data_IF_605890197638
#
_entry.id   IF_605890197638
#
_cell.length_a   1.000
_cell.length_b   1.000
_cell.length_c   1.000
_cell.angle_alpha   90.00
_cell.angle_beta   90.00
_cell.angle_gamma   90.00
#
_symmetry.space_group_name_H-M   'P 1'
#
loop_
_entity.id
_entity.type
_entity.pdbx_description
1 polymer ?
#
# COMPACT_ATOMS: atom_id res chain seq x y z
N UNK A 1 -38.84 36.10 59.39
CA UNK A 1 -38.60 35.48 57.45
C UNK A 1 -38.17 34.18 57.79
N UNK A 2 -37.97 33.81 56.33
CA UNK A 2 -38.40 32.06 56.42
C UNK A 2 -37.09 31.60 55.56
N UNK A 3 -36.96 30.22 56.02
CA UNK A 3 -36.74 29.19 55.33
C UNK A 3 -35.72 28.83 54.68
N UNK A 4 -34.81 27.16 54.67
CA UNK A 4 -33.84 26.30 54.55
C UNK A 4 -33.62 25.74 53.26
N UNK A 5 -32.64 25.33 53.37
CA UNK A 5 -31.67 24.62 52.39
C UNK A 5 -32.10 23.47 50.63
N UNK A 6 -31.55 23.44 49.90
CA UNK A 6 -31.47 22.21 49.74
C UNK A 6 -30.00 21.59 49.01
N UNK A 7 -29.08 20.32 48.64
CA UNK A 7 -28.49 19.55 47.74
C UNK A 7 -28.50 19.87 46.39
N UNK A 8 -27.23 19.28 46.19
CA UNK A 8 -27.03 18.59 45.01
C UNK A 8 -25.95 18.26 44.61
N UNK A 9 -25.18 17.33 44.40
CA UNK A 9 -24.93 16.28 43.77
C UNK A 9 -23.13 16.19 42.65
N UNK A 10 -22.79 15.26 42.74
CA UNK A 10 -21.87 15.02 41.76
C UNK A 10 -21.29 15.17 40.42
N UNK A 11 -19.76 15.56 40.20
CA UNK A 11 -19.31 15.01 39.54
C UNK A 11 -17.85 14.57 39.18
N UNK A 12 -17.28 13.23 39.22
CA UNK A 12 -15.97 13.30 39.09
C UNK A 12 -15.55 13.47 37.48
N UNK A 13 -14.78 14.27 36.70
CA UNK A 13 -13.72 13.51 35.42
C UNK A 13 -13.32 13.03 36.15
N UNK A 14 -13.57 11.72 35.15
CA UNK A 14 -12.57 10.77 34.70
C UNK A 14 -12.34 11.69 33.58
N UNK A 15 -10.80 10.86 33.69
CA UNK A 15 -9.50 11.73 32.39
C UNK A 15 -8.70 10.56 32.49
N UNK A 16 -8.83 9.26 32.44
CA UNK A 16 -7.52 8.41 32.13
C UNK A 16 -7.20 8.90 30.92
N UNK A 17 -5.66 9.47 30.82
CA UNK A 17 -5.07 9.80 29.47
C UNK A 17 -4.69 8.34 29.08
N UNK A 18 -6.04 7.66 28.71
CA UNK A 18 -4.98 6.85 27.41
C UNK A 18 -3.86 7.52 26.60
N UNK A 19 -2.96 6.79 26.83
CA UNK A 19 -1.53 7.35 25.93
C UNK A 19 -1.75 6.18 24.93
N UNK A 20 -2.72 7.00 23.69
CA UNK A 20 -2.93 5.73 22.62
C UNK A 20 -1.33 5.69 21.99
N UNK A 21 -1.22 4.78 21.58
CA UNK A 21 0.50 4.23 20.78
C UNK A 21 0.72 5.46 19.96
N UNK A 22 2.11 6.06 20.43
CA UNK A 22 2.57 6.94 19.97
C UNK A 22 2.71 6.26 18.37
N UNK A 23 1.80 7.38 17.69
CA UNK A 23 2.23 7.54 16.12
C UNK A 23 3.02 8.38 15.68
N UNK A 24 4.48 7.56 15.68
CA UNK A 24 5.81 7.47 15.06
C UNK A 24 5.10 8.41 13.68
N UNK A 25 6.17 9.57 14.22
CA UNK A 25 6.09 10.70 13.22
C UNK A 25 6.73 10.64 12.06
N UNK A 26 6.04 9.98 10.88
CA UNK A 26 7.31 8.99 9.57
C UNK A 26 7.06 10.64 8.80
N UNK A 27 8.29 11.14 8.92
CA UNK A 27 9.01 12.16 8.30
C UNK A 27 8.82 11.66 6.88
N UNK A 28 8.27 12.38 6.52
CA UNK A 28 8.24 11.82 4.66
C UNK A 28 9.84 11.90 4.00
N UNK A 29 10.11 11.04 3.77
CA UNK A 29 11.40 11.16 3.17
C UNK A 29 11.89 12.40 1.73
N UNK A 30 12.61 13.42 2.04
CA UNK A 30 12.70 14.45 1.12
C UNK A 30 13.31 14.20 -0.05
N UNK A 31 13.78 12.88 -0.33
CA UNK A 31 14.22 12.31 -1.87
C UNK A 31 13.35 11.75 -2.11
N UNK A 32 12.19 11.28 -1.75
CA UNK A 32 11.14 10.88 -2.76
C UNK A 32 10.34 11.93 -3.72
N UNK A 33 11.20 12.60 -4.62
CA UNK A 33 11.01 13.21 -5.79
C UNK A 33 10.33 12.25 -6.73
N UNK A 34 8.81 12.17 -6.98
CA UNK A 34 7.98 11.60 -7.91
C UNK A 34 8.67 12.14 -8.74
N UNK A 35 8.72 11.18 -10.01
CA UNK A 35 9.11 11.88 -11.65
C UNK A 35 8.01 12.60 -12.04
N UNK A 36 8.33 14.40 -12.09
CA UNK A 36 7.52 14.94 -12.63
C UNK A 36 6.15 14.33 -13.73
N UNK A 37 5.03 14.28 -13.30
CA UNK A 37 4.07 13.59 -13.99
C UNK A 37 3.45 12.10 -13.70
N UNK A 38 4.44 11.20 -12.51
CA UNK A 38 3.80 9.97 -12.27
C UNK A 38 2.25 9.92 -11.85
N UNK A 39 1.11 9.49 -12.53
CA UNK A 39 0.40 9.19 -12.88
C UNK A 39 -0.22 7.95 -11.22
N UNK A 40 -0.74 7.89 -10.34
CA UNK A 40 -1.09 7.41 -9.33
C UNK A 40 -1.18 8.16 -8.38
N UNK A 41 -1.48 7.44 -6.62
CA UNK A 41 -1.65 7.85 -5.25
C UNK A 41 -0.25 7.77 -4.62
N UNK A 42 0.02 8.43 -3.98
CA UNK A 42 1.13 8.34 -3.08
C UNK A 42 0.59 7.27 -1.97
N UNK A 43 1.72 6.24 -2.11
CA UNK A 43 2.04 4.68 -1.15
C UNK A 43 1.70 5.02 0.25
N UNK A 44 2.44 6.24 0.68
CA UNK A 44 2.06 6.49 1.95
C UNK A 44 0.35 6.89 2.22
N UNK A 45 -0.46 6.88 1.36
CA UNK A 45 -1.58 7.26 1.51
C UNK A 45 -2.36 5.83 1.85
N UNK A 46 -2.04 4.94 2.14
CA UNK A 46 -2.46 3.24 2.39
C UNK A 46 -1.67 3.31 3.91
N UNK A 47 -0.74 3.68 4.14
CA UNK A 47 -0.36 3.41 5.54
C UNK A 47 -1.12 3.83 6.42
N UNK A 48 -1.72 2.91 8.03
CA UNK A 48 -2.54 3.16 8.92
C UNK A 48 -3.89 2.44 7.94
N UNK A 49 -4.13 2.32 7.15
CA UNK A 49 -5.43 1.62 6.57
C UNK A 49 -5.86 0.27 7.12
N UNK A 50 -6.40 -0.70 7.04
CA UNK A 50 -7.09 -1.96 7.04
C UNK A 50 -7.14 -2.26 5.78
N UNK A 51 -6.58 -3.50 5.51
CA UNK A 51 -6.88 -3.71 4.39
C UNK A 51 -7.64 -5.52 4.81
N UNK A 52 -9.05 -5.24 3.07
CA UNK A 52 -9.85 -6.28 3.93
C UNK A 52 -9.85 -7.01 2.75
N UNK A 53 -9.25 -6.97 1.64
CA UNK A 53 -9.38 -7.69 0.49
C UNK A 53 -8.60 -7.59 -0.89
N UNK A 54 -7.87 -8.70 -1.20
CA UNK A 54 -7.04 -8.83 -2.24
C UNK A 54 -6.91 -9.48 -3.39
N UNK A 55 -7.63 -8.54 -4.50
CA UNK A 55 -7.91 -9.23 -5.99
C UNK A 55 -7.22 -9.24 -6.72
N UNK A 56 -6.42 -10.17 -7.49
CA UNK A 56 -5.91 -10.64 -9.13
C UNK A 56 -7.27 -10.03 -9.81
N UNK A 57 -7.03 -9.24 -11.24
CA UNK A 57 -7.64 -9.19 -12.15
C UNK A 57 -7.42 -10.53 -13.20
N UNK A 58 -8.69 -11.26 -13.76
CA UNK A 58 -7.84 -12.07 -14.80
C UNK A 58 -7.93 -11.96 -16.14
N UNK A 59 -8.43 -10.49 -16.10
CA UNK A 59 -8.17 -10.02 -17.72
C UNK A 59 -7.11 -9.14 -18.23
N UNK A 60 -6.51 -8.31 -16.78
CA UNK A 60 -5.82 -7.08 -17.19
C UNK A 60 -4.76 -7.63 -16.16
N UNK A 61 -3.48 -6.97 -15.90
CA UNK A 61 -2.05 -7.18 -15.13
C UNK A 61 -2.54 -6.13 -14.13
N UNK A 62 -3.05 -6.48 -13.60
CA UNK A 62 -3.87 -5.45 -12.02
C UNK A 62 -4.45 -6.04 -11.10
N UNK A 63 -3.69 -5.51 -9.94
CA UNK A 63 -4.01 -5.78 -7.93
C UNK A 63 -4.98 -5.06 -7.67
N UNK A 64 -6.14 -5.10 -7.37
CA UNK A 64 -6.75 -4.35 -6.71
C UNK A 64 -6.26 -4.46 -4.90
N UNK A 65 -6.65 -3.76 -4.19
CA UNK A 65 -6.30 -4.18 -2.82
C UNK A 65 -8.09 -3.09 -1.88
N UNK A 66 -8.82 -3.54 -1.38
CA UNK A 66 -9.59 -2.86 -1.25
C UNK A 66 -9.48 -3.06 0.88
N UNK A 67 -10.07 -1.36 1.21
CA UNK A 67 -9.73 -1.31 3.06
C UNK A 67 -10.92 -0.73 3.66
N UNK A 68 -10.83 -0.99 4.75
CA UNK A 68 -12.04 -1.06 5.69
C UNK A 68 -12.41 0.82 5.55
N UNK A 69 -12.52 1.45 5.13
CA UNK A 69 -12.58 2.95 4.80
C UNK A 69 -13.27 3.08 3.82
N UNK A 70 -13.69 2.09 3.07
CA UNK A 70 -14.60 1.89 1.59
C UNK A 70 -13.72 2.18 0.73
N UNK A 71 -12.03 2.35 0.25
CA UNK A 71 -11.29 2.90 -0.86
C UNK A 71 -10.64 1.89 -1.07
N UNK A 72 -10.48 2.15 -2.31
CA UNK A 72 -9.43 1.01 -2.92
C UNK A 72 -8.31 1.48 -4.24
N UNK A 73 -7.44 0.67 -3.77
CA UNK A 73 -6.04 0.93 -4.31
C UNK A 73 -6.11 -0.20 -6.32
N UNK A 74 -6.13 0.45 -7.14
CA UNK A 74 -5.52 -0.67 -8.29
C UNK A 74 -3.45 0.15 -8.67
N UNK A 75 -2.89 -1.18 -8.55
CA UNK A 75 -1.66 -1.44 -8.35
C UNK A 75 -1.39 -1.64 -10.26
N UNK A 76 -1.28 -1.19 -10.64
CA UNK A 76 -1.13 -1.67 -12.61
C UNK A 76 0.31 -1.34 -13.20
N UNK A 77 0.19 -2.19 -14.02
CA UNK A 77 1.65 -2.05 -14.93
C UNK A 77 1.93 -1.40 -15.44
N UNK A 78 3.22 -0.36 -15.77
CA UNK A 78 3.18 0.90 -16.13
C UNK A 78 2.95 0.52 -17.88
N UNK A 79 2.80 1.87 -18.56
CA UNK A 79 2.27 1.80 -19.61
C UNK A 79 1.36 0.64 -19.97
N UNK A 80 0.71 0.13 -19.21
CA UNK A 80 -0.31 -1.04 -19.74
C UNK A 80 -2.04 -0.31 -20.38
N UNK A 81 -1.95 -0.58 -21.21
CA UNK A 81 -3.29 0.44 -21.71
C UNK A 81 -4.16 -0.67 -22.75
N UNK A 82 -5.82 -0.88 -21.67
CA UNK A 82 -6.55 -1.76 -21.85
C UNK A 82 -6.82 -1.92 -23.46
N UNK A 83 -6.73 -0.55 -24.12
CA UNK A 83 -7.39 -0.02 -25.14
C UNK A 83 -6.17 -0.62 -26.63
N UNK A 84 -5.14 -0.65 -26.12
CA UNK A 84 -4.03 -0.40 -27.04
C UNK A 84 -2.99 -2.03 -26.01
N UNK A 85 -3.18 -3.46 -26.25
CA UNK A 85 -2.90 -4.36 -25.15
C UNK A 85 -1.59 -4.44 -25.53
N UNK A 86 -0.98 -3.85 -26.32
CA UNK A 86 0.36 -4.09 -26.87
C UNK A 86 1.48 -5.28 -26.37
N UNK A 87 2.69 -5.42 -26.00
CA UNK A 87 3.10 -6.41 -25.33
C UNK A 87 2.54 -6.83 -24.57
N UNK A 88 2.40 -8.47 -24.43
CA UNK A 88 1.87 -8.76 -23.19
C UNK A 88 2.90 -8.37 -21.50
N UNK A 89 1.85 -7.97 -20.80
CA UNK A 89 2.52 -7.18 -19.79
C UNK A 89 1.81 -8.12 -18.33
N UNK A 90 2.92 -8.58 -17.52
CA UNK A 90 2.36 -9.38 -16.33
C UNK A 90 3.01 -8.66 -15.15
N UNK A 91 2.07 -8.87 -14.36
CA UNK A 91 2.20 -8.17 -12.86
C UNK A 91 2.64 -8.65 -11.81
N UNK A 92 4.28 -9.12 -11.68
CA UNK A 92 4.85 -9.92 -11.07
C UNK A 92 5.01 -9.65 -9.76
N UNK A 93 4.44 -10.49 -8.35
CA UNK A 93 4.61 -10.16 -7.12
C UNK A 93 5.74 -11.16 -6.26
N UNK A 94 5.91 -11.20 -5.05
CA UNK A 94 6.76 -12.07 -4.28
C UNK A 94 5.87 -13.54 -4.29
N UNK A 95 6.89 -14.41 -3.91
CA UNK A 95 6.18 -15.86 -3.89
C UNK A 95 4.97 -15.94 -2.66
N UNK A 96 5.45 -14.68 -1.79
CA UNK A 96 4.30 -15.15 -0.49
C UNK A 96 3.24 -14.45 -0.62
N UNK A 97 3.07 -13.04 -1.42
CA UNK A 97 1.70 -12.95 -2.34
C UNK A 97 1.28 -13.51 -3.19
N UNK A 98 1.98 -14.51 -4.19
CA UNK A 98 1.38 -15.08 -5.11
C UNK A 98 0.99 -16.47 -4.28
N UNK A 99 1.27 -16.88 -2.88
CA UNK A 99 0.89 -17.98 -2.75
C UNK A 99 -0.03 -17.59 -1.72
N UNK A 100 -0.25 -15.89 -1.32
CA UNK A 100 -2.01 -15.92 -0.85
C UNK A 100 -2.88 -15.60 -1.78
N UNK A 101 -2.62 -15.09 -3.34
CA UNK A 101 -3.39 -15.27 -4.32
C UNK A 101 -4.06 -16.27 -4.37
N UNK A 102 -2.85 -17.46 -4.92
CA UNK A 102 -3.38 -18.74 -5.10
C UNK A 102 -4.34 -19.58 -4.32
N UNK A 103 -4.69 -19.00 -2.93
CA UNK A 103 -5.81 -19.32 -2.51
C UNK A 103 -6.66 -18.37 -2.30
N UNK A 104 -7.32 -18.43 -2.79
CA UNK A 104 -8.64 -16.93 -3.07
C UNK A 104 -9.59 -16.80 -2.28
N UNK A 105 -9.49 -17.88 -1.20
CA UNK A 105 -10.54 -17.90 0.22
C UNK A 105 -9.81 -16.92 1.26
N UNK A 106 -8.59 -16.85 1.23
CA UNK A 106 -7.67 -16.27 2.27
C UNK A 106 -7.56 -14.82 1.92
N UNK A 107 -8.36 -14.03 1.02
CA UNK A 107 -8.06 -12.82 0.39
C UNK A 107 -9.60 -11.69 0.62
N UNK A 108 -10.25 -12.50 1.25
CA UNK A 108 -11.57 -11.98 1.69
C UNK A 108 -11.56 -12.26 3.38
N UNK A 109 -12.01 -10.80 3.79
CA UNK A 109 -12.35 -10.82 5.66
C UNK A 109 -10.74 -10.49 5.86
N UNK A 110 -10.00 -10.07 5.16
CA UNK A 110 -7.91 -9.68 5.56
C UNK A 110 -8.85 -8.75 7.36
N UNK A 111 -7.96 -8.35 7.75
CA UNK A 111 -7.62 -7.72 9.28
C UNK A 111 -6.40 -6.60 9.19
N UNK A 112 -5.70 -7.28 7.82
CA UNK A 112 -4.34 -6.25 8.46
C UNK A 112 -4.26 -4.92 8.03
N UNK A 113 -3.32 -4.49 9.00
CA UNK A 113 -2.98 -2.91 9.27
C UNK A 113 -1.52 -2.73 8.20
N UNK A 114 -1.82 -1.71 7.23
CA UNK A 114 -0.78 -1.52 6.31
C UNK A 114 0.33 -0.38 7.34
N UNK A 115 1.27 -1.23 7.67
CA UNK A 115 2.29 -0.41 8.85
C UNK A 115 3.22 0.25 7.35
N UNK A 116 3.70 0.07 6.48
CA UNK A 116 4.77 0.61 5.49
C UNK A 116 4.16 0.21 4.04
N UNK A 117 4.50 1.53 3.24
CA UNK A 117 4.22 1.22 1.30
C UNK A 117 4.82 2.08 0.98
N UNK A 118 5.53 2.00 -0.03
CA UNK A 118 6.47 2.70 -1.01
C UNK A 118 6.35 1.76 -2.50
N UNK A 119 7.34 3.11 -3.16
CA UNK A 119 7.31 2.36 -4.31
C UNK A 119 8.88 2.65 -4.25
N UNK A 120 9.44 1.76 -5.54
CA UNK A 120 10.66 1.87 -5.76
C UNK A 120 11.41 1.37 -7.13
N UNK A 121 12.63 1.56 -7.06
CA UNK A 121 12.43 1.82 -8.73
C UNK A 121 14.08 0.40 -8.98
N UNK A 122 13.96 -0.22 -10.14
CA UNK A 122 14.83 -1.55 -10.04
C UNK A 122 15.50 -1.70 -11.36
N UNK A 123 16.52 -2.01 -11.50
CA UNK A 123 16.99 -1.76 -12.39
C UNK A 123 18.00 -2.98 -12.85
N UNK A 124 17.50 -4.09 -14.06
CA UNK A 124 18.24 -5.42 -14.17
C UNK A 124 19.39 -5.09 -15.32
N UNK A 125 21.05 -5.38 -15.03
CA UNK A 125 21.67 -5.25 -16.37
C UNK A 125 22.24 -6.79 -16.92
N UNK A 126 21.81 -6.69 -17.82
CA UNK A 126 22.43 -8.19 -18.46
C UNK A 126 23.33 -7.16 -19.26
N UNK A 127 24.94 -8.37 -19.42
CA UNK A 127 26.30 -8.01 -20.11
C UNK A 127 26.07 -9.33 -21.07
N UNK A 128 26.64 -8.92 -22.19
CA UNK A 128 27.15 -10.19 -22.95
C UNK A 128 28.16 -9.93 -23.63
N UNK A 129 29.22 -10.61 -23.45
CA UNK A 129 30.88 -11.02 -24.33
C UNK A 129 31.23 -11.37 -25.26
N UNK A 130 29.84 -11.68 -26.32
CA UNK A 130 30.16 -11.98 -27.11
C UNK A 130 30.59 -11.43 -29.18
N UNK A 131 32.09 -12.23 -29.36
CA UNK A 131 32.98 -11.67 -30.32
C UNK A 131 33.29 -9.93 -30.19
N UNK A 132 33.93 -9.87 -28.77
CA UNK A 132 34.76 -8.54 -28.52
C UNK A 132 33.79 -7.72 -28.45
N UNK A 133 32.76 -7.59 -28.45
CA UNK A 133 31.46 -6.24 -28.34
C UNK A 133 30.93 -6.28 -27.13
N UNK A 134 31.10 -5.79 -26.79
CA UNK A 134 30.26 -5.73 -24.67
C UNK A 134 29.20 -4.93 -25.53
N UNK A 135 28.06 -6.05 -24.99
CA UNK A 135 26.67 -5.22 -25.14
C UNK A 135 25.81 -5.92 -24.03
N UNK A 136 25.47 -4.43 -23.99
CA UNK A 136 24.65 -4.45 -21.92
C UNK A 136 22.68 -4.01 -22.59
N UNK A 137 22.24 -4.58 -21.73
CA UNK A 137 20.99 -4.66 -21.90
C UNK A 137 20.49 -4.14 -20.42
N UNK A 138 19.55 -2.71 -20.34
CA UNK A 138 18.90 -2.38 -19.36
C UNK A 138 17.67 -2.35 -19.44
N UNK A 139 16.96 -2.93 -18.26
CA UNK A 139 15.81 -3.07 -17.86
C UNK A 139 15.19 -2.52 -16.73
N UNK A 140 14.63 -1.27 -16.45
CA UNK A 140 14.01 -0.30 -15.50
C UNK A 140 12.55 -0.93 -15.50
N UNK A 141 12.59 -1.48 -14.01
CA UNK A 141 11.39 -2.10 -13.24
C UNK A 141 11.34 -0.82 -12.31
N UNK A 142 9.45 -0.87 -11.88
CA UNK A 142 8.70 0.08 -10.87
C UNK A 142 7.60 -0.98 -10.28
N UNK A 143 8.47 -1.05 -8.86
CA UNK A 143 7.30 -1.78 -7.77
C UNK A 143 7.10 -1.47 -6.56
N UNK A 144 5.88 -1.67 -6.20
CA UNK A 144 4.96 -1.31 -4.95
C UNK A 144 5.57 -2.28 -4.07
N UNK A 145 6.25 -1.86 -2.76
CA UNK A 145 6.06 -3.03 -1.89
C UNK A 145 5.27 -2.17 -0.70
N UNK A 146 4.54 -3.22 0.03
CA UNK A 146 3.43 -2.92 1.46
C UNK A 146 3.94 -4.07 2.47
N UNK A 147 4.04 -3.61 3.59
CA UNK A 147 3.82 -4.37 5.25
C UNK A 147 2.66 -4.49 5.28
N UNK A 148 2.13 -5.34 6.02
CA UNK A 148 0.93 -5.80 6.56
C UNK A 148 1.36 -6.26 7.90
N UNK A 149 0.21 -5.92 9.26
CA UNK A 149 0.79 -6.25 9.87
C UNK A 149 -0.85 -6.64 10.92
N UNK A 150 -1.05 -7.96 11.67
CA UNK A 150 -2.18 -8.13 12.18
C UNK A 150 -3.31 -7.61 13.27
#
# INVERSE_FOLDING_TARGET
MPSPQPSANATQPRGRASAGPSAARWTKDPNFSRPDGALGVDPSEMVGKVLKSIRRSPAHPTLTLHFADRTAYQVRTDGYNPAHPGVPKQLESNMDLETLLASERALEDLNWTVSRARIFKMSDKGFSQLDKRETSWHLDHTALAFQCEE
#
